data_IF_624106151998
#
_entry.id   IF_624106151998
#
_cell.length_a   1.000
_cell.length_b   1.000
_cell.length_c   1.000
_cell.angle_alpha   90.00
_cell.angle_beta   90.00
_cell.angle_gamma   90.00
#
_symmetry.space_group_name_H-M   'P 1'
#
loop_
_entity.id
_entity.type
_entity.pdbx_description
1 polymer ?
#
# COMPACT_ATOMS: atom_id res chain seq x y z
N UNK A 1 0.89 11.72 -9.43
CA UNK A 1 1.71 11.42 -8.68
C UNK A 1 0.89 9.43 -7.80
N UNK A 2 2.16 9.17 -8.27
CA UNK A 2 2.29 7.57 -7.96
C UNK A 2 1.51 6.97 -6.99
N UNK A 3 0.67 7.48 -6.10
CA UNK A 3 0.49 6.97 -4.54
C UNK A 3 1.44 6.88 -3.42
N UNK A 4 2.86 6.24 -3.93
CA UNK A 4 3.95 6.52 -3.32
C UNK A 4 4.52 7.07 -1.95
N UNK A 5 4.96 6.48 -1.00
CA UNK A 5 5.55 7.82 0.54
C UNK A 5 6.94 8.42 -0.54
N UNK A 6 6.40 9.64 -0.13
CA UNK A 6 7.84 10.63 -0.69
C UNK A 6 7.36 12.23 0.32
N UNK A 7 8.59 12.81 -0.56
CA UNK A 7 8.16 14.50 0.20
C UNK A 7 7.26 15.13 -0.90
N UNK A 8 6.17 15.49 -0.05
CA UNK A 8 5.16 16.71 -0.66
C UNK A 8 5.43 17.93 -0.57
N UNK A 9 6.96 18.54 -0.37
CA UNK A 9 6.95 20.12 -0.30
C UNK A 9 7.30 20.12 -2.33
N UNK A 10 6.78 20.75 -2.67
CA UNK A 10 7.15 21.05 -4.05
C UNK A 10 8.49 21.99 -4.42
N UNK A 11 8.56 23.01 -3.02
CA UNK A 11 10.29 23.47 -2.78
C UNK A 11 11.80 22.37 -2.91
N UNK A 12 11.27 21.42 -2.81
CA UNK A 12 12.35 20.40 -2.25
C UNK A 12 13.17 19.49 -3.18
N UNK A 13 14.21 19.62 -3.25
CA UNK A 13 15.33 18.87 -4.27
C UNK A 13 14.54 17.04 -4.55
N UNK A 14 13.95 16.95 -2.83
CA UNK A 14 13.10 15.28 -2.84
C UNK A 14 12.12 14.90 -3.14
N UNK A 15 11.24 16.34 -4.09
CA UNK A 15 9.75 16.30 -3.71
C UNK A 15 9.75 15.27 -4.63
N UNK A 16 8.45 14.39 -4.72
CA UNK A 16 8.14 12.77 -5.83
C UNK A 16 9.11 12.10 -5.51
N UNK A 17 10.24 11.32 -4.75
CA UNK A 17 11.38 10.66 -4.96
C UNK A 17 10.96 9.62 -3.85
N UNK A 18 10.96 8.63 -4.53
CA UNK A 18 9.80 7.57 -3.43
C UNK A 18 10.87 6.95 -2.36
N UNK A 19 10.39 6.80 -1.18
CA UNK A 19 11.41 5.86 0.05
C UNK A 19 11.89 4.83 -0.08
N UNK A 20 11.08 4.07 -0.83
CA UNK A 20 11.16 2.64 -1.61
C UNK A 20 12.34 2.71 -2.25
N UNK A 21 12.73 3.18 -3.33
CA UNK A 21 13.36 3.79 -4.17
C UNK A 21 15.03 4.64 -3.81
N UNK A 22 14.13 5.96 -3.04
CA UNK A 22 15.20 6.83 -2.40
C UNK A 22 15.77 6.28 -1.15
N UNK A 23 16.17 5.25 0.03
CA UNK A 23 15.63 5.14 0.87
C UNK A 23 16.78 6.23 1.93
N UNK A 24 18.30 6.48 1.75
CA UNK A 24 19.18 7.40 1.59
C UNK A 24 18.69 8.71 2.12
N UNK A 25 17.75 9.36 0.99
CA UNK A 25 17.23 10.53 0.91
C UNK A 25 16.62 10.62 2.43
N UNK A 26 15.92 9.85 3.00
CA UNK A 26 14.77 9.97 4.09
C UNK A 26 15.48 9.05 5.46
N UNK A 27 14.69 9.78 6.69
CA UNK A 27 15.28 9.28 7.96
C UNK A 27 14.50 8.95 8.54
N UNK A 28 14.05 7.64 8.74
CA UNK A 28 12.95 6.78 9.71
C UNK A 28 12.94 7.24 10.61
N UNK A 29 11.61 7.96 11.13
CA UNK A 29 11.01 9.00 12.40
C UNK A 29 9.79 8.58 12.90
N UNK A 30 9.86 7.49 13.60
CA UNK A 30 9.21 6.96 14.23
C UNK A 30 7.96 6.01 14.01
N UNK A 31 7.05 5.70 14.06
CA UNK A 31 5.43 5.31 13.71
C UNK A 31 4.54 6.50 14.21
N UNK A 32 3.58 6.35 13.17
CA UNK A 32 1.84 6.51 13.37
C UNK A 32 1.22 5.40 13.59
N UNK A 33 0.78 4.65 14.61
CA UNK A 33 0.69 3.51 15.10
C UNK A 33 1.30 2.46 14.68
N UNK A 34 0.97 1.03 13.20
CA UNK A 34 2.00 0.42 13.14
C UNK A 34 2.79 0.61 11.68
N UNK A 35 1.95 1.76 11.46
CA UNK A 35 2.94 2.72 9.99
C UNK A 35 4.33 3.84 10.61
N UNK A 36 5.26 3.14 9.26
CA UNK A 36 6.48 4.05 9.54
C UNK A 36 6.29 5.21 9.26
N UNK A 37 6.63 6.39 10.13
CA UNK A 37 7.08 7.62 9.40
C UNK A 37 8.02 8.08 9.12
N UNK A 38 8.57 9.02 7.89
CA UNK A 38 9.82 8.83 7.46
C UNK A 38 9.70 10.68 7.76
N UNK A 39 11.23 11.12 7.80
CA UNK A 39 11.29 12.37 7.36
C UNK A 39 12.63 12.85 6.46
N UNK A 40 12.57 13.67 5.32
CA UNK A 40 13.22 14.75 4.23
C UNK A 40 14.09 14.61 5.11
N UNK A 41 15.60 14.37 4.51
CA UNK A 41 16.94 14.94 4.75
C UNK A 41 16.85 16.78 4.32
N UNK A 42 16.31 16.86 3.39
CA UNK A 42 16.56 18.27 2.50
C UNK A 42 15.74 19.43 3.48
N UNK A 43 14.50 19.05 3.44
CA UNK A 43 13.70 19.87 3.87
C UNK A 43 12.82 19.73 4.83
N UNK A 44 13.11 18.54 6.13
CA UNK A 44 12.72 18.31 7.36
C UNK A 44 11.11 17.70 7.09
N UNK A 45 10.52 17.76 5.94
CA UNK A 45 8.79 17.72 5.96
C UNK A 45 8.37 16.08 6.39
N UNK A 46 7.73 15.77 7.14
CA UNK A 46 7.47 14.01 7.53
C UNK A 46 6.07 13.94 6.61
N UNK A 47 6.30 12.39 6.84
CA UNK A 47 5.55 11.51 5.91
C UNK A 47 5.08 10.31 6.26
N UNK A 48 4.03 10.05 6.12
CA UNK A 48 3.33 8.46 6.96
C UNK A 48 3.85 7.73 5.37
N UNK A 49 4.66 6.47 5.49
CA UNK A 49 3.98 5.25 4.53
C UNK A 49 2.73 4.36 4.67
N UNK A 50 1.48 4.62 4.88
CA UNK A 50 0.59 4.02 4.04
C UNK A 50 0.49 2.56 3.84
N UNK A 51 1.57 2.14 3.39
CA UNK A 51 1.49 0.30 3.00
C UNK A 51 2.72 -0.33 3.74
N UNK A 52 3.28 0.97 5.15
CA UNK A 52 4.51 -0.07 6.07
C UNK A 52 3.71 -0.97 7.09
N UNK A 53 2.22 -0.65 7.22
CA UNK A 53 1.34 -1.35 8.67
C UNK A 53 1.15 -2.42 8.23
N UNK A 54 0.79 -3.51 9.15
CA UNK A 54 0.46 -4.82 8.80
C UNK A 54 -0.42 -5.03 8.06
N UNK A 55 -0.58 -6.12 7.16
CA UNK A 55 -2.07 -6.21 6.63
C UNK A 55 -2.42 -7.25 7.10
N UNK A 56 -3.82 -7.15 8.10
CA UNK A 56 -4.54 -8.45 8.74
C UNK A 56 -5.29 -9.23 7.85
N UNK A 57 -5.55 -8.72 6.31
CA UNK A 57 -6.18 -9.62 5.20
C UNK A 57 -5.13 -10.03 4.53
N UNK A 58 -3.89 -10.17 4.79
CA UNK A 58 -2.95 -10.46 3.66
C UNK A 58 -3.16 -11.97 3.44
N UNK A 59 -2.72 -13.40 3.75
CA UNK A 59 -3.23 -14.33 3.21
C UNK A 59 -4.78 -14.46 2.45
N UNK A 60 -6.18 -13.68 3.05
CA UNK A 60 -6.86 -13.99 2.27
C UNK A 60 -7.06 -12.89 1.11
N UNK A 61 -6.17 -11.68 1.15
CA UNK A 61 -6.03 -11.28 -0.41
C UNK A 61 -4.95 -11.39 -1.58
N UNK A 62 -3.61 -12.49 -1.19
CA UNK A 62 -3.21 -13.80 -1.70
C UNK A 62 -4.02 -15.02 -2.54
N UNK A 63 -4.88 -15.39 -1.80
CA UNK A 63 -5.69 -16.42 -2.20
C UNK A 63 -6.39 -15.73 -2.97
N UNK A 64 -6.78 -14.81 -2.97
CA UNK A 64 -7.78 -13.70 -4.00
C UNK A 64 -7.23 -14.01 -5.41
N UNK A 65 -5.96 -13.17 -5.06
CA UNK A 65 -5.13 -12.97 -6.11
C UNK A 65 -4.59 -14.34 -6.95
N UNK A 66 -4.55 -14.81 -6.14
CA UNK A 66 -3.89 -16.55 -6.15
C UNK A 66 -4.96 -16.96 -7.81
N UNK A 67 -6.26 -16.92 -7.73
CA UNK A 67 -7.62 -17.45 -7.84
C UNK A 67 -7.64 -16.55 -9.18
N UNK A 68 -7.94 -15.24 -8.77
CA UNK A 68 -8.13 -14.53 -10.14
C UNK A 68 -7.39 -14.53 -11.51
N UNK A 69 -5.82 -14.74 -11.02
CA UNK A 69 -4.80 -14.80 -11.76
C UNK A 69 -4.62 -15.90 -12.45
N UNK A 70 -4.94 -17.23 -11.77
CA UNK A 70 -5.55 -18.43 -12.65
C UNK A 70 -6.43 -18.28 -13.28
N UNK A 71 -7.50 -17.22 -13.39
CA UNK A 71 -8.47 -17.44 -14.93
C UNK A 71 -10.11 -17.75 -14.12
N UNK A 72 -9.95 -18.08 -12.87
CA UNK A 72 -11.60 -18.57 -12.55
C UNK A 72 -12.28 -17.43 -12.40
N UNK A 73 -13.76 -17.90 -11.97
CA UNK A 73 -14.65 -16.59 -12.68
C UNK A 73 -15.00 -16.64 -11.39
N UNK A 74 -15.75 -15.21 -11.18
CA UNK A 74 -15.80 -14.24 -9.91
C UNK A 74 -16.69 -15.39 -9.38
N UNK A 75 -17.34 -15.72 -9.62
CA UNK A 75 -18.41 -17.04 -9.18
C UNK A 75 -17.69 -17.63 -8.45
N UNK A 76 -16.90 -18.61 -9.09
CA UNK A 76 -15.95 -19.69 -8.40
C UNK A 76 -15.41 -19.42 -7.17
N UNK A 77 -14.73 -17.93 -7.60
CA UNK A 77 -13.63 -17.68 -6.15
C UNK A 77 -14.60 -17.35 -5.45
N UNK A 78 -16.02 -16.86 -5.55
CA UNK A 78 -17.05 -16.21 -4.50
C UNK A 78 -17.55 -17.78 -3.47
N UNK A 79 -17.89 -18.67 -4.30
CA UNK A 79 -17.93 -20.40 -3.45
C UNK A 79 -16.64 -20.91 -3.15
N UNK A 80 -15.88 -21.06 -3.45
CA UNK A 80 -14.29 -20.89 -2.81
C UNK A 80 -13.64 -20.02 -1.72
N UNK A 81 -13.63 -19.24 -1.53
CA UNK A 81 -13.31 -18.32 -0.83
C UNK A 81 -14.55 -18.37 0.11
N UNK A 82 -15.90 -18.85 -0.22
CA UNK A 82 -17.16 -18.45 1.02
C UNK A 82 -17.51 -17.29 0.92
N UNK A 83 -17.27 -16.16 0.14
CA UNK A 83 -17.85 -14.67 0.00
C UNK A 83 -18.92 -14.15 -0.51
N UNK A 84 -19.24 -13.03 -0.35
CA UNK A 84 -20.76 -12.90 -1.97
C UNK A 84 -19.90 -11.89 -2.74
N UNK A 85 -20.61 -11.62 -3.66
CA UNK A 85 -19.71 -10.97 -4.98
C UNK A 85 -19.48 -9.38 -4.20
N UNK A 86 -20.11 -8.95 -3.28
CA UNK A 86 -19.74 -7.12 -2.90
C UNK A 86 -18.83 -7.50 -2.28
N UNK A 87 -18.27 -8.28 -1.60
CA UNK A 87 -17.34 -8.46 -0.31
C UNK A 87 -15.89 -9.40 -1.69
N UNK A 88 -16.00 -9.48 -2.66
CA UNK A 88 -15.02 -9.50 -3.80
C UNK A 88 -14.59 -8.53 -4.53
N UNK A 89 -15.48 -7.72 -4.40
CA UNK A 89 -15.29 -6.07 -5.06
C UNK A 89 -14.64 -5.39 -4.21
N UNK A 90 -15.21 -4.96 -3.24
CA UNK A 90 -14.72 -4.79 -2.42
C UNK A 90 -13.35 -4.93 -1.53
N UNK A 91 -12.66 -6.39 -1.68
CA UNK A 91 -11.51 -6.59 -1.42
C UNK A 91 -10.54 -6.16 -2.70
N UNK A 92 -11.12 -6.51 -3.97
CA UNK A 92 -10.33 -5.95 -5.45
C UNK A 92 -9.52 -4.31 -5.44
N UNK A 93 -11.44 -3.40 -4.76
CA UNK A 93 -10.97 -2.36 -4.78
C UNK A 93 -10.27 -2.05 -3.79
N UNK A 94 -9.99 -2.23 -2.76
CA UNK A 94 -8.87 -2.01 -1.51
C UNK A 94 -7.59 -2.73 -1.94
N UNK A 95 -7.56 -4.10 -2.74
CA UNK A 95 -6.02 -4.31 -3.45
C UNK A 95 -5.62 -3.30 -4.06
N UNK A 96 -6.55 -2.55 -5.29
CA UNK A 96 -6.08 -1.75 -6.10
C UNK A 96 -5.95 -0.64 -5.61
N UNK A 97 -6.35 -0.19 -4.92
CA UNK A 97 -6.30 1.15 -3.82
C UNK A 97 -4.56 1.00 -3.04
N UNK A 98 -4.38 -0.31 -3.02
CA UNK A 98 -2.80 0.01 -2.04
C UNK A 98 -2.03 0.37 -2.95
#
# INVERSE_FOLDING_TARGET
SDGLPACRNDACDNFGLSVHTHKHLYHAFGYSGDRQRYRCKACQSTFVDKWSGANKKLQFQENLMGLLFTGYSVREICRKLSINPKTFYDHVDHIASR
#
